data_IF_573983318897
#
_entry.id   IF_573983318897
#
_cell.length_a   1.000
_cell.length_b   1.000
_cell.length_c   1.000
_cell.angle_alpha   90.00
_cell.angle_beta   90.00
_cell.angle_gamma   90.00
#
_symmetry.space_group_name_H-M   'P 1'
#
loop_
_entity.id
_entity.type
_entity.pdbx_description
1 polymer ?
#
# COMPACT_ATOMS: atom_id res chain seq x y z
N UNK A 1 5.12 -5.19 18.51
CA UNK A 1 6.04 -4.83 19.56
C UNK A 1 7.42 -6.11 19.37
N UNK A 2 6.64 -7.81 20.09
CA UNK A 2 7.59 -8.65 20.11
C UNK A 2 7.83 -9.29 18.40
N UNK A 3 6.85 -9.28 17.27
CA UNK A 3 7.15 -9.01 16.03
C UNK A 3 8.41 -8.54 14.94
N UNK A 4 8.59 -7.35 15.76
CA UNK A 4 9.50 -6.11 15.23
C UNK A 4 10.26 -5.31 16.46
N UNK A 5 11.82 -6.28 16.84
CA UNK A 5 12.10 -6.23 18.14
C UNK A 5 13.36 -4.72 17.72
N UNK A 6 13.88 -4.80 16.51
CA UNK A 6 14.57 -3.55 15.49
C UNK A 6 14.30 -3.18 14.64
N UNK A 7 12.85 -2.71 13.91
CA UNK A 7 12.78 -1.71 13.11
C UNK A 7 12.99 -0.05 13.93
N UNK A 8 13.04 0.74 13.08
CA UNK A 8 13.31 1.82 13.33
C UNK A 8 11.89 2.36 13.54
N UNK A 9 11.87 3.59 14.12
CA UNK A 9 10.62 3.85 15.00
C UNK A 9 9.88 4.42 14.05
N UNK A 10 9.89 5.26 12.56
CA UNK A 10 8.88 5.52 11.96
C UNK A 10 8.78 4.16 10.96
N UNK A 11 9.56 2.99 10.58
CA UNK A 11 9.00 2.24 9.96
C UNK A 11 8.30 1.08 10.69
N UNK A 12 8.24 0.91 11.74
CA UNK A 12 7.29 0.34 12.58
C UNK A 12 6.43 1.52 12.56
N UNK A 13 5.93 2.24 13.26
CA UNK A 13 4.71 3.33 12.69
C UNK A 13 3.92 3.07 11.37
N UNK A 14 4.57 2.38 10.10
CA UNK A 14 4.14 2.48 9.12
C UNK A 14 3.31 1.26 8.99
N UNK A 15 4.22 -0.17 9.74
CA UNK A 15 3.19 -1.11 10.13
C UNK A 15 2.08 -0.93 10.97
N UNK A 16 2.45 -0.17 12.04
CA UNK A 16 1.32 -0.21 13.15
C UNK A 16 0.13 0.70 12.16
N UNK A 17 0.45 1.70 11.55
CA UNK A 17 -0.84 2.47 11.17
C UNK A 17 -1.39 1.83 9.70
N UNK A 18 -0.54 0.85 8.73
CA UNK A 18 -1.37 -0.31 8.37
C UNK A 18 -2.26 -1.25 9.25
N UNK A 19 -1.73 -1.67 10.36
CA UNK A 19 -2.58 -2.50 11.29
C UNK A 19 -3.91 -2.12 11.55
N UNK A 20 -3.98 -0.78 12.10
CA UNK A 20 -4.97 -0.06 13.07
C UNK A 20 -6.09 0.62 11.50
N UNK A 21 -5.51 0.66 10.51
CA UNK A 21 -5.92 1.20 9.27
C UNK A 21 -7.18 0.04 8.51
N UNK A 22 -6.44 -1.31 8.75
CA UNK A 22 -6.79 -2.74 8.07
C UNK A 22 -7.15 -3.59 9.21
N UNK A 23 -7.44 -3.52 10.15
CA UNK A 23 -7.72 -3.88 11.79
C UNK A 23 -8.67 -5.29 11.60
N UNK A 24 -10.09 -4.65 10.96
CA UNK A 24 -11.16 -5.58 10.27
C UNK A 24 -10.77 -6.47 9.66
N UNK A 25 -9.85 -6.47 8.46
CA UNK A 25 -8.97 -7.27 7.62
C UNK A 25 -8.10 -8.57 8.41
N UNK A 26 -7.84 -8.44 9.20
CA UNK A 26 -7.05 -9.39 10.10
C UNK A 26 -5.58 -9.81 9.80
N UNK A 27 -5.36 -9.16 8.98
CA UNK A 27 -4.18 -9.77 8.17
C UNK A 27 -2.77 -10.04 9.58
N UNK A 28 -1.90 -10.82 9.08
CA UNK A 28 -0.67 -11.48 9.74
C UNK A 28 0.35 -10.58 10.21
N UNK A 29 1.69 -10.26 10.35
CA UNK A 29 2.35 -9.62 10.44
C UNK A 29 3.60 -9.65 8.53
N UNK A 30 3.08 -11.16 8.49
CA UNK A 30 3.93 -11.31 7.21
C UNK A 30 3.11 -10.38 6.11
N UNK A 31 1.42 -10.56 6.00
CA UNK A 31 0.82 -9.93 5.00
C UNK A 31 1.08 -8.37 5.74
N UNK A 32 1.18 -7.74 6.17
CA UNK A 32 0.96 -6.56 6.75
C UNK A 32 2.86 -6.17 6.28
N UNK A 33 3.40 -6.81 6.43
CA UNK A 33 5.23 -6.50 5.76
C UNK A 33 4.80 -6.73 4.15
N UNK A 34 4.58 -7.23 3.57
CA UNK A 34 4.38 -7.62 2.17
C UNK A 34 3.64 -6.27 1.37
N UNK A 35 2.16 -5.57 2.31
CA UNK A 35 2.17 -4.32 1.77
C UNK A 35 2.84 -3.66 2.14
N UNK A 36 3.73 -3.41 3.23
CA UNK A 36 4.87 -2.20 2.60
C UNK A 36 5.17 -1.66 1.73
N UNK A 37 5.54 -0.53 1.33
CA UNK A 37 6.05 0.06 0.13
C UNK A 37 7.03 1.06 0.54
N UNK A 38 6.90 1.53 1.79
CA UNK A 38 7.94 2.83 2.40
C UNK A 38 9.19 2.56 2.05
N UNK A 39 9.63 4.04 1.33
CA UNK A 39 11.08 4.13 0.96
C UNK A 39 11.72 5.07 0.19
N UNK A 40 12.95 5.00 -0.76
CA UNK A 40 13.03 5.53 -1.77
C UNK A 40 11.74 5.32 -2.72
N UNK A 41 11.44 6.47 -3.74
CA UNK A 41 10.90 6.29 -5.02
C UNK A 41 9.27 5.72 -4.76
N UNK A 42 9.11 5.82 -3.40
CA UNK A 42 7.53 5.20 -2.85
C UNK A 42 6.13 6.00 -2.96
N UNK A 43 6.38 7.30 -3.76
CA UNK A 43 5.50 8.37 -4.62
C UNK A 43 4.86 8.67 -3.13
N UNK A 44 5.09 8.44 -1.83
CA UNK A 44 4.17 8.89 -0.62
C UNK A 44 3.50 7.74 -0.55
N UNK A 45 3.49 6.71 -0.73
CA UNK A 45 2.99 5.81 -0.55
C UNK A 45 3.75 4.97 0.52
N UNK A 46 3.16 4.48 2.03
CA UNK A 46 3.80 3.74 3.16
C UNK A 46 3.36 2.16 3.32
N UNK A 47 2.24 2.14 2.55
CA UNK A 47 1.83 0.54 2.16
C UNK A 47 0.23 0.62 1.50
N UNK A 48 0.47 -0.74 0.48
CA UNK A 48 -0.76 -0.78 -0.37
C UNK A 48 -1.23 -2.25 0.14
N UNK A 49 -2.42 -2.39 -0.53
CA UNK A 49 -3.30 -3.26 0.40
C UNK A 49 -4.44 -3.74 -0.68
N UNK A 50 -4.12 -5.10 -1.72
CA UNK A 50 -5.91 -5.16 -2.47
C UNK A 50 -6.57 -5.79 -2.05
N UNK A 51 -7.85 -6.22 -1.98
CA UNK A 51 -8.72 -7.14 -2.09
C UNK A 51 -9.67 -7.03 -3.26
N UNK A 52 -10.03 -8.18 -3.40
CA UNK A 52 -11.52 -8.64 -3.97
C UNK A 52 -12.23 -9.69 -3.27
N UNK A 53 -13.26 -9.05 -3.25
CA UNK A 53 -14.98 -9.89 -2.84
C UNK A 53 -14.06 -10.17 -0.80
N UNK A 54 -13.46 -9.25 -0.74
CA UNK A 54 -12.95 -9.96 0.92
C UNK A 54 -11.63 -10.56 0.86
N UNK A 55 -10.88 -11.24 0.08
CA UNK A 55 -9.83 -11.98 -0.12
C UNK A 55 -9.00 -11.10 -0.51
N UNK A 56 -7.78 -10.51 0.17
CA UNK A 56 -6.62 -10.62 -0.04
C UNK A 56 -6.07 -11.01 -1.25
N UNK A 57 -5.13 -9.86 -2.17
CA UNK A 57 -4.30 -10.70 -3.56
C UNK A 57 -2.91 -10.43 -3.15
N UNK A 58 -2.25 -11.42 -3.12
CA UNK A 58 -0.90 -10.97 -2.80
C UNK A 58 -0.45 -10.83 -4.12
N UNK A 59 -0.49 -11.71 -5.10
CA UNK A 59 0.12 -11.68 -6.68
C UNK A 59 -1.03 -11.77 -7.75
N UNK A 60 -0.99 -11.60 -8.66
CA UNK A 60 -1.48 -11.48 -10.28
C UNK A 60 -1.82 -13.11 -10.36
N UNK A 61 -1.36 -13.97 -10.33
CA UNK A 61 -1.86 -14.97 -10.57
C UNK A 61 -2.48 -15.85 -9.16
N UNK A 62 -2.69 -15.22 -8.53
CA UNK A 62 -4.17 -15.57 -7.30
C UNK A 62 -5.48 -14.75 -8.00
N UNK A 63 -5.30 -13.14 -8.29
CA UNK A 63 -6.03 -12.79 -9.01
C UNK A 63 -7.08 -13.46 -10.09
N UNK A 64 -6.35 -14.41 -10.84
CA UNK A 64 -6.77 -15.01 -11.61
C UNK A 64 -7.71 -16.09 -11.19
N UNK A 65 -7.64 -16.95 -9.79
CA UNK A 65 -8.27 -17.87 -9.29
C UNK A 65 -9.56 -17.08 -8.33
N UNK A 66 -9.72 -16.15 -8.51
CA UNK A 66 -10.55 -14.53 -8.05
C UNK A 66 -11.78 -15.20 -8.83
N UNK A 67 -12.97 -15.84 -7.90
CA UNK A 67 -14.58 -15.83 -8.21
C UNK A 67 -14.78 -14.36 -9.08
N UNK A 68 -14.37 -13.93 -10.11
CA UNK A 68 -14.95 -12.59 -10.34
C UNK A 68 -16.10 -12.92 -10.90
N UNK A 69 -17.49 -13.12 -10.12
CA UNK A 69 -18.72 -13.20 -10.75
C UNK A 69 -19.16 -11.28 -11.34
N UNK A 70 -20.53 -11.51 -11.37
CA UNK A 70 -21.08 -9.86 -11.93
C UNK A 70 -21.02 -9.20 -10.88
N UNK A 71 -20.66 -9.33 -9.44
CA UNK A 71 -20.79 -8.13 -7.94
C UNK A 71 -19.09 -7.81 -7.62
N UNK A 72 -18.17 -8.23 -8.75
CA UNK A 72 -16.76 -8.09 -8.03
C UNK A 72 -16.67 -6.56 -7.28
N UNK A 73 -16.10 -6.50 -6.35
CA UNK A 73 -15.88 -5.49 -5.39
C UNK A 73 -14.57 -5.90 -5.05
N UNK A 74 -13.91 -4.43 -5.59
CA UNK A 74 -12.44 -4.15 -5.38
C UNK A 74 -12.03 -2.80 -4.31
N UNK A 75 -11.37 -3.51 -3.28
CA UNK A 75 -11.15 -2.44 -2.05
C UNK A 75 -9.80 -2.04 -2.37
N UNK A 76 -9.24 -1.05 -2.70
CA UNK A 76 -7.62 -0.55 -2.76
C UNK A 76 -7.79 0.23 -1.53
N UNK A 77 -6.37 0.02 -0.83
CA UNK A 77 -6.15 0.76 0.28
C UNK A 77 -4.97 1.00 -0.04
N UNK A 78 -4.34 2.44 0.11
CA UNK A 78 -3.51 3.45 -0.34
C UNK A 78 -3.21 3.96 1.10
N UNK A 79 -2.09 3.91 1.68
CA UNK A 79 -1.50 4.20 3.05
C UNK A 79 -0.44 5.42 3.32
N UNK A 80 -0.35 5.85 3.70
CA UNK A 80 0.77 7.07 4.53
C UNK A 80 0.49 7.55 5.19
N UNK A 81 1.91 7.10 6.09
CA UNK A 81 1.78 7.62 7.42
C UNK A 81 3.68 8.00 8.16
N UNK A 82 2.72 8.84 9.17
CA UNK A 82 3.78 10.16 9.48
C UNK A 82 3.41 10.09 10.70
N UNK A 83 5.00 9.88 11.34
CA UNK A 83 4.82 10.04 12.88
C UNK A 83 5.49 11.23 13.29
N UNK A 84 4.77 11.94 12.79
CA UNK A 84 4.99 13.18 13.28
C UNK A 84 3.45 14.32 13.77
N UNK A 85 3.59 15.37 14.29
CA UNK A 85 2.66 16.06 15.00
C UNK A 85 2.04 17.06 14.07
N UNK A 86 2.86 16.92 13.23
CA UNK A 86 1.93 18.13 11.91
C UNK A 86 1.57 17.52 10.64
N UNK A 87 0.98 17.38 9.38
CA UNK A 87 1.27 17.24 8.08
C UNK A 87 1.06 18.17 7.58
N UNK A 88 2.29 18.44 6.34
CA UNK A 88 2.70 19.18 5.90
C UNK A 88 1.45 18.71 4.32
N UNK A 89 1.63 20.09 3.38
CA UNK A 89 0.87 20.15 2.41
C UNK A 89 1.01 19.40 1.25
N UNK A 90 2.87 19.33 1.41
CA UNK A 90 3.67 18.27 0.27
C UNK A 90 3.24 17.04 -0.03
N UNK A 91 2.34 16.29 1.39
CA UNK A 91 2.30 14.91 1.48
C UNK A 91 1.33 14.58 1.01
N UNK A 92 0.18 15.51 0.82
CA UNK A 92 -0.65 15.29 0.00
C UNK A 92 -0.89 15.23 -1.55
N UNK A 93 -0.13 16.20 -1.99
CA UNK A 93 0.08 16.79 -2.94
C UNK A 93 1.08 15.40 -3.98
N UNK A 94 2.19 15.28 -3.10
CA UNK A 94 2.73 13.80 -3.46
C UNK A 94 1.86 12.54 -3.56
N UNK A 95 1.12 12.34 -2.72
CA UNK A 95 0.11 11.29 -3.02
C UNK A 95 -0.67 11.30 -3.87
N UNK A 96 -1.36 12.56 -4.39
CA UNK A 96 -2.29 12.52 -5.30
C UNK A 96 -1.29 12.62 -6.46
N UNK A 97 -0.42 13.41 -6.89
CA UNK A 97 0.24 13.74 -8.36
C UNK A 97 0.22 11.52 -8.50
N UNK A 98 1.42 10.87 -7.65
CA UNK A 98 0.90 9.32 -7.63
C UNK A 98 0.28 8.60 -8.02
N UNK A 99 -0.97 8.50 -7.08
CA UNK A 99 -1.81 8.09 -7.60
C UNK A 99 -2.60 8.35 -9.07
N UNK A 100 -2.36 9.64 -9.91
CA UNK A 100 -2.45 10.39 -11.12
C UNK A 100 -1.76 9.21 -11.66
N UNK A 101 -0.47 8.92 -11.69
CA UNK A 101 0.60 8.63 -12.39
C UNK A 101 0.37 7.12 -12.56
N UNK A 102 -0.47 6.44 -11.69
CA UNK A 102 -0.45 5.01 -11.43
C UNK A 102 -1.66 4.28 -12.14
N UNK A 103 -2.69 5.32 -11.99
CA UNK A 103 -4.06 5.26 -12.74
C UNK A 103 -3.73 5.75 -14.62
N UNK A 104 -2.78 6.13 -14.59
CA UNK A 104 -3.05 7.04 -16.02
C UNK A 104 -2.33 5.40 -17.29
N UNK A 105 -2.98 4.95 -17.75
CA UNK A 105 -3.00 4.19 -18.70
C UNK A 105 -1.72 4.23 -19.90
N UNK A 106 -1.33 5.60 -20.02
CA UNK A 106 -0.63 5.95 -21.53
C UNK A 106 1.11 6.45 -20.56
N UNK A 107 1.03 5.97 -19.57
CA UNK A 107 1.96 6.62 -18.58
C UNK A 107 2.92 5.15 -18.18
N UNK A 108 2.35 4.30 -18.04
CA UNK A 108 3.30 2.65 -18.02
C UNK A 108 4.48 2.97 -17.61
N UNK A 109 4.78 3.03 -18.48
CA UNK A 109 6.25 2.83 -18.91
C UNK A 109 7.09 4.12 -18.27
N UNK A 110 6.59 5.79 -18.02
CA UNK A 110 7.12 6.23 -17.49
C UNK A 110 6.77 6.34 -15.73
N UNK A 111 5.83 5.78 -15.65
CA UNK A 111 5.89 4.96 -14.20
C UNK A 111 6.56 4.07 -13.41
N UNK A 112 6.50 3.25 -14.26
CA UNK A 112 7.21 2.13 -13.66
C UNK A 112 8.47 2.41 -13.85
N UNK A 113 9.23 3.54 -14.48
CA UNK A 113 10.62 4.25 -14.25
C UNK A 113 10.93 5.03 -12.89
N UNK A 114 9.68 5.36 -12.47
CA UNK A 114 9.77 6.99 -11.53
C UNK A 114 9.55 6.05 -10.30
N UNK A 115 8.75 5.28 -10.10
CA UNK A 115 8.76 4.71 -8.94
C UNK A 115 9.37 2.94 -8.14
N UNK A 116 9.15 2.66 -7.22
CA UNK A 116 10.14 1.33 -6.59
C UNK A 116 9.00 0.30 -7.21
N UNK A 117 9.80 -1.06 -7.17
CA UNK A 117 8.63 -2.25 -7.78
C UNK A 117 7.59 -2.54 -6.88
N UNK A 118 7.61 -1.99 -5.69
CA UNK A 118 6.75 -2.85 -4.81
C UNK A 118 5.58 -1.45 -4.73
N UNK A 119 5.42 -0.42 -5.32
CA UNK A 119 4.42 0.35 -5.93
C UNK A 119 4.05 0.21 -7.17
N UNK A 120 4.63 -0.56 -8.31
CA UNK A 120 4.17 -0.73 -9.38
C UNK A 120 4.18 -2.48 -10.08
#
# INVERSE_FOLDING_TARGET
MEDYPNLHENDFFEIFAAEQVLKYKGLSPDELEDGRCGGQYDGGFDGIHLFVNGDRVDNSEESMHLNIDENVKIDLHLIQAKNKGKFEQSVINTFSATVEDIFDENRLEETARNYNPTVI
#
